data_IF_124044003549
#
_entry.id   IF_124044003549
#
_cell.length_a   1.000
_cell.length_b   1.000
_cell.length_c   1.000
_cell.angle_alpha   90.00
_cell.angle_beta   90.00
_cell.angle_gamma   90.00
#
_symmetry.space_group_name_H-M   'P 1'
#
loop_
_entity.id
_entity.type
_entity.pdbx_description
1 polymer ?
#
# COMPACT_ATOMS: atom_id res chain seq x y z
N UNK A 1 3.68 17.88 22.06
CA UNK A 1 4.47 17.53 21.28
C UNK A 1 4.17 17.35 19.97
N UNK A 2 4.96 17.85 19.13
CA UNK A 2 4.64 17.73 17.56
C UNK A 2 5.09 16.73 16.72
N UNK A 3 3.87 15.70 16.25
CA UNK A 3 4.06 14.59 15.32
C UNK A 3 4.72 15.16 13.84
N UNK A 4 5.73 15.04 13.72
CA UNK A 4 6.77 14.81 12.42
C UNK A 4 5.92 14.30 11.44
N UNK A 5 5.12 14.52 10.78
CA UNK A 5 4.65 13.73 9.21
C UNK A 5 6.01 13.57 8.63
N UNK A 6 7.35 12.62 8.58
CA UNK A 6 8.14 12.65 7.31
C UNK A 6 7.25 11.89 6.13
N UNK A 7 7.28 12.48 5.34
CA UNK A 7 7.26 11.87 3.88
C UNK A 7 8.33 11.69 3.58
N UNK A 8 8.80 9.99 3.96
CA UNK A 8 10.39 9.34 3.11
C UNK A 8 10.11 8.57 2.10
N UNK A 9 11.15 8.77 1.26
CA UNK A 9 11.03 8.27 -0.01
C UNK A 9 11.61 6.75 0.50
N UNK A 10 10.99 6.05 -0.13
CA UNK A 10 11.64 4.09 0.26
C UNK A 10 12.72 3.58 -0.66
N UNK A 11 14.04 4.48 -0.44
CA UNK A 11 14.90 4.50 -1.04
C UNK A 11 16.51 4.52 -0.63
N UNK A 12 16.19 4.79 0.25
CA UNK A 12 17.73 5.39 1.13
C UNK A 12 17.66 4.86 2.30
N UNK A 13 18.80 3.48 1.70
CA UNK A 13 19.30 2.79 2.43
C UNK A 13 20.91 3.21 2.83
N UNK A 14 21.34 3.77 3.49
CA UNK A 14 22.92 3.82 4.02
C UNK A 14 23.43 2.20 4.04
N UNK A 15 24.87 2.76 4.30
CA UNK A 15 25.92 1.85 4.17
C UNK A 15 25.96 1.08 5.41
N UNK A 16 25.26 1.16 6.17
CA UNK A 16 25.01 0.96 7.34
C UNK A 16 24.08 0.12 8.27
N UNK A 17 24.93 -1.46 8.56
CA UNK A 17 23.69 -2.52 8.63
C UNK A 17 22.79 -2.54 10.14
N UNK A 18 21.67 -0.82 9.87
CA UNK A 18 20.86 -0.92 11.00
C UNK A 18 19.32 -0.64 10.21
N UNK A 19 18.97 -1.02 9.19
CA UNK A 19 18.24 -1.08 8.19
C UNK A 19 16.85 -1.67 9.08
N UNK A 20 15.92 -1.39 8.99
CA UNK A 20 14.45 -2.24 9.13
C UNK A 20 14.78 -3.47 8.59
N UNK A 21 14.37 -4.58 9.71
CA UNK A 21 14.39 -5.96 9.00
C UNK A 21 12.71 -6.18 8.53
N UNK A 22 11.52 -5.48 9.26
CA UNK A 22 10.52 -5.99 9.23
C UNK A 22 9.83 -4.25 8.65
N UNK A 23 8.67 -4.52 8.19
CA UNK A 23 7.97 -3.64 7.37
C UNK A 23 6.49 -3.51 6.98
N UNK A 24 5.89 -3.12 8.51
CA UNK A 24 3.91 -3.41 7.83
C UNK A 24 3.66 -2.25 7.41
N UNK A 25 2.78 -2.77 5.75
CA UNK A 25 2.28 -1.71 4.96
C UNK A 25 0.84 -1.55 5.54
N UNK A 26 0.67 -0.71 5.83
CA UNK A 26 -0.88 -0.12 5.99
C UNK A 26 -1.65 0.51 4.77
N UNK A 27 -2.62 -0.35 4.06
CA UNK A 27 -3.31 -0.34 3.06
C UNK A 27 -4.13 -1.04 2.68
N UNK A 28 -4.97 -0.45 1.83
CA UNK A 28 -6.20 -1.58 1.22
C UNK A 28 -6.05 -2.80 0.43
N UNK A 29 -6.65 -4.05 0.78
CA UNK A 29 -6.16 -4.96 0.03
C UNK A 29 -6.36 -5.40 -1.37
N UNK A 30 -7.12 -4.47 -2.00
CA UNK A 30 -8.23 -4.92 -3.56
C UNK A 30 -7.12 -4.13 -4.27
N UNK A 31 -5.95 -3.09 -4.10
CA UNK A 31 -5.22 -2.85 -5.29
C UNK A 31 -3.88 -3.72 -5.29
N UNK A 32 -3.65 -3.85 -6.18
CA UNK A 32 -2.37 -4.12 -6.84
C UNK A 32 -1.39 -4.23 -6.38
N UNK A 33 -0.92 -3.81 -5.04
CA UNK A 33 0.55 -3.50 -4.58
C UNK A 33 0.81 -4.29 -4.78
N UNK A 34 1.98 -4.19 -5.73
CA UNK A 34 3.38 -4.32 -5.67
C UNK A 34 4.50 -3.00 -4.54
N UNK A 35 4.47 -3.59 -3.51
CA UNK A 35 5.37 -2.94 -2.79
C UNK A 35 6.92 -3.03 -3.28
N UNK A 36 7.54 -1.86 -3.34
CA UNK A 36 9.16 -1.49 -3.48
C UNK A 36 9.81 -2.00 -4.68
N UNK A 37 9.13 -2.79 -5.59
CA UNK A 37 9.79 -3.51 -6.96
C UNK A 37 10.55 -2.36 -7.40
N UNK A 38 9.90 -1.05 -7.75
CA UNK A 38 10.16 0.17 -8.43
C UNK A 38 11.67 0.38 -8.37
N UNK A 39 12.23 0.32 -7.37
CA UNK A 39 14.18 0.29 -7.33
C UNK A 39 15.05 -0.43 -6.83
N UNK A 40 14.08 -1.76 -7.22
CA UNK A 40 15.46 -2.93 -6.67
C UNK A 40 15.48 -3.54 -8.33
N UNK A 41 16.94 -3.46 -8.42
CA UNK A 41 17.35 -4.92 -9.62
C UNK A 41 17.05 -5.82 -9.41
N UNK A 42 16.08 -6.73 -9.99
CA UNK A 42 15.42 -8.30 -10.04
C UNK A 42 16.88 -9.11 -9.85
N UNK A 43 18.04 -8.23 -10.74
CA UNK A 43 19.28 -9.19 -10.65
C UNK A 43 19.94 -9.37 -9.80
N UNK A 44 19.52 -8.39 -8.43
CA UNK A 44 20.43 -8.05 -7.29
C UNK A 44 19.31 -8.93 -5.67
N UNK A 45 18.60 -9.59 -6.08
CA UNK A 45 17.51 -10.03 -4.80
C UNK A 45 16.97 -11.62 -5.16
N UNK A 46 16.80 -11.79 -4.04
CA UNK A 46 15.79 -12.82 -3.89
C UNK A 46 14.65 -12.70 -3.53
N UNK A 47 13.13 -13.26 -4.07
CA UNK A 47 12.13 -13.18 -3.26
C UNK A 47 11.45 -13.91 -2.81
N UNK A 48 10.91 -14.19 -1.56
CA UNK A 48 9.81 -15.34 -0.80
C UNK A 48 8.58 -14.38 -1.17
N UNK A 49 7.73 -14.52 -1.54
CA UNK A 49 6.13 -14.66 -1.60
C UNK A 49 5.19 -15.64 -0.12
N UNK A 50 4.82 -14.70 0.27
CA UNK A 50 3.42 -15.55 0.80
C UNK A 50 2.27 -15.07 1.14
N UNK A 51 1.28 -15.76 -0.09
CA UNK A 51 0.20 -15.59 -0.01
C UNK A 51 -0.93 -16.03 0.87
N UNK A 52 -1.78 -15.30 0.93
CA UNK A 52 -2.82 -16.11 1.43
C UNK A 52 -4.42 -16.60 0.76
N UNK A 53 -4.35 -15.32 -0.47
CA UNK A 53 -5.96 -15.28 -1.39
C UNK A 53 -5.03 -15.29 -2.63
N UNK A 54 -3.89 -14.68 -3.05
CA UNK A 54 -3.72 -14.70 -4.11
C UNK A 54 -3.25 -15.91 -4.69
N UNK A 55 -3.62 -16.41 -5.73
CA UNK A 55 -2.48 -17.70 -6.32
C UNK A 55 -1.07 -17.43 -6.81
N UNK A 56 0.15 -18.12 -6.27
CA UNK A 56 1.54 -17.92 -5.98
C UNK A 56 1.88 -17.69 -7.56
N UNK A 57 0.74 -18.61 -8.56
CA UNK A 57 1.74 -18.32 -10.19
C UNK A 57 1.10 -17.22 -10.82
N UNK A 58 -0.02 -16.39 -10.22
CA UNK A 58 -0.55 -15.34 -10.67
C UNK A 58 0.26 -13.84 -9.74
N UNK A 59 0.86 -14.45 -8.66
CA UNK A 59 1.91 -13.18 -8.34
C UNK A 59 3.07 -13.39 -8.57
N UNK A 60 3.95 -14.65 -9.41
CA UNK A 60 5.02 -14.67 -10.33
C UNK A 60 4.28 -13.59 -11.25
N UNK A 61 3.74 -14.35 -12.08
CA UNK A 61 3.38 -13.44 -13.32
C UNK A 61 3.21 -11.78 -13.19
N UNK A 62 3.05 -11.68 -12.39
CA UNK A 62 2.63 -10.04 -11.71
C UNK A 62 3.91 -9.44 -11.44
N UNK A 63 4.77 -10.34 -11.00
CA UNK A 63 6.52 -9.55 -10.76
C UNK A 63 7.06 -9.73 -11.63
N UNK A 64 7.12 -10.86 -12.73
CA UNK A 64 7.91 -10.29 -13.84
C UNK A 64 7.25 -9.40 -14.96
N UNK A 65 5.94 -8.92 -14.91
CA UNK A 65 5.48 -7.69 -15.54
C UNK A 65 5.50 -6.56 -15.05
N UNK A 66 5.75 -6.71 -13.64
CA UNK A 66 6.27 -5.21 -12.92
C UNK A 66 8.09 -5.15 -12.80
N UNK A 67 8.58 -6.33 -12.67
CA UNK A 67 10.25 -6.12 -12.65
C UNK A 67 10.77 -6.24 -14.12
N UNK A 68 10.24 -6.64 -14.99
CA UNK A 68 10.57 -6.81 -16.49
C UNK A 68 11.24 -8.01 -16.43
N UNK A 69 11.94 -8.71 -15.66
CA UNK A 69 12.66 -9.86 -15.32
C UNK A 69 12.46 -10.31 -13.84
N UNK A 70 12.10 -11.91 -13.60
CA UNK A 70 12.63 -12.61 -12.42
C UNK A 70 13.75 -12.38 -11.70
N UNK A 71 13.49 -12.28 -9.80
CA UNK A 71 14.42 -12.52 -9.14
C UNK A 71 15.40 -13.46 -9.64
N UNK A 72 16.45 -13.28 -8.88
CA UNK A 72 17.89 -14.49 -8.68
C UNK A 72 17.00 -16.01 -8.85
N UNK A 73 16.26 -15.85 -7.35
CA UNK A 73 15.56 -17.07 -7.15
C UNK A 73 14.05 -16.43 -6.33
N UNK A 74 13.21 -16.96 -6.65
CA UNK A 74 11.47 -16.78 -6.50
C UNK A 74 10.91 -17.98 -5.65
N UNK A 75 10.39 -17.67 -4.78
CA UNK A 75 9.80 -19.21 -4.00
C UNK A 75 8.55 -18.50 -3.81
N UNK A 76 7.69 -19.55 -3.25
CA UNK A 76 6.44 -18.93 -3.04
C UNK A 76 5.82 -19.73 -1.73
N UNK A 77 4.73 -19.32 -0.61
CA UNK A 77 4.29 -20.09 1.01
C UNK A 77 2.95 -19.62 -0.10
N UNK A 78 1.93 -20.99 0.19
CA UNK A 78 0.89 -20.19 0.38
C UNK A 78 0.28 -21.19 1.75
N UNK A 79 -0.71 -20.03 2.55
CA UNK A 79 -1.43 -20.24 3.47
C UNK A 79 -2.77 -20.43 3.45
N UNK A 80 -3.39 -21.08 3.90
CA UNK A 80 -4.56 -21.85 4.01
C UNK A 80 -6.10 -22.45 3.25
N UNK A 81 -5.24 -22.26 2.03
CA UNK A 81 -5.95 -23.01 0.76
C UNK A 81 -4.68 -24.32 0.22
N UNK A 82 -5.20 -25.68 0.12
CA UNK A 82 -4.33 -26.73 -0.84
C UNK A 82 -3.77 -26.24 -1.76
N UNK A 83 -2.66 -26.40 -2.25
CA UNK A 83 -2.39 -26.13 -3.68
C UNK A 83 -2.87 -27.25 -4.31
N UNK A 84 -3.56 -26.83 -5.12
CA UNK A 84 -4.84 -27.74 -6.34
C UNK A 84 -3.25 -27.99 -7.08
N UNK A 85 -3.30 -29.42 -7.47
CA UNK A 85 -2.30 -30.03 -8.75
C UNK A 85 -2.38 -29.41 -9.70
N UNK A 86 -1.58 -29.08 -10.82
CA UNK A 86 -1.66 -28.08 -11.51
C UNK A 86 -2.60 -28.70 -12.80
N UNK A 87 -3.96 -28.22 -12.62
CA UNK A 87 -4.90 -28.38 -13.80
C UNK A 87 -4.45 -28.12 -15.28
N UNK A 88 -4.26 -29.35 -16.19
CA UNK A 88 -4.04 -28.86 -17.75
C UNK A 88 -4.19 -27.75 -18.65
N UNK A 89 -5.13 -27.28 -18.08
CA UNK A 89 -5.58 -25.79 -18.78
C UNK A 89 -4.84 -24.61 -18.83
N UNK A 90 -4.01 -24.63 -17.78
CA UNK A 90 -3.26 -23.65 -17.48
C UNK A 90 -2.09 -23.59 -18.76
N UNK A 91 -1.81 -22.27 -19.18
CA UNK A 91 -0.74 -21.89 -20.31
C UNK A 91 0.51 -22.68 -19.39
N UNK A 92 1.44 -23.32 -20.11
CA UNK A 92 2.64 -23.75 -19.36
C UNK A 92 3.26 -23.20 -19.51
N UNK A 93 3.70 -22.81 -17.76
CA UNK A 93 4.79 -21.93 -17.73
C UNK A 93 5.78 -23.02 -17.56
N UNK A 94 6.47 -23.54 -18.83
CA UNK A 94 7.05 -24.51 -18.78
C UNK A 94 8.90 -24.48 -18.09
N UNK A 95 9.04 -23.48 -17.96
CA UNK A 95 10.48 -23.21 -17.65
C UNK A 95 10.71 -22.14 -16.48
N UNK A 96 9.70 -22.24 -15.00
CA UNK A 96 10.24 -21.81 -13.74
C UNK A 96 10.06 -22.34 -13.02
N UNK A 97 11.34 -23.24 -12.74
CA UNK A 97 11.03 -24.17 -11.33
C UNK A 97 11.17 -23.62 -9.93
N UNK A 98 9.95 -23.09 -9.94
CA UNK A 98 8.96 -22.36 -8.75
C UNK A 98 8.71 -23.16 -6.98
N UNK A 99 10.08 -23.16 -6.08
CA UNK A 99 9.97 -24.15 -5.01
C UNK A 99 8.58 -23.30 -4.31
N UNK A 100 7.24 -24.02 -4.18
CA UNK A 100 5.80 -23.63 -3.50
C UNK A 100 5.98 -24.79 -2.51
N UNK A 101 5.66 -23.98 -1.49
CA UNK A 101 5.32 -24.55 -0.01
C UNK A 101 4.10 -24.34 0.17
N UNK A 102 2.91 -25.37 0.72
CA UNK A 102 1.51 -24.96 1.57
C UNK A 102 2.07 -24.58 2.66
N UNK A 103 1.55 -24.49 3.92
CA UNK A 103 1.24 -24.26 5.16
C UNK A 103 -0.49 -24.59 5.17
N UNK A 104 -0.99 -25.30 5.58
CA UNK A 104 -2.44 -25.97 4.85
C UNK A 104 -3.35 -25.11 6.10
N UNK A 105 -2.82 -24.58 7.40
CA UNK A 105 -3.38 -23.97 8.70
C UNK A 105 -3.21 -22.19 8.52
N UNK A 106 -3.86 -21.75 8.32
CA UNK A 106 -3.09 -19.87 8.96
C UNK A 106 -2.73 -20.00 10.54
N UNK A 107 -3.03 -21.04 11.29
CA UNK A 107 -3.16 -21.11 12.55
C UNK A 107 -1.82 -21.50 12.92
N UNK A 108 -1.35 -22.26 12.15
CA UNK A 108 0.06 -22.93 12.42
C UNK A 108 1.27 -22.04 11.91
N UNK A 109 1.32 -21.38 13.30
CA UNK A 109 2.68 -20.35 12.61
C UNK A 109 3.94 -20.84 12.84
N UNK A 110 3.97 -22.16 13.33
CA UNK A 110 5.30 -22.83 13.83
C UNK A 110 5.78 -23.64 12.13
N UNK A 111 4.99 -24.36 11.67
CA UNK A 111 4.92 -24.07 9.98
C UNK A 111 5.50 -23.54 9.87
N UNK A 112 4.69 -22.37 9.12
CA UNK A 112 5.16 -21.25 8.33
C UNK A 112 6.38 -20.41 9.15
N UNK A 113 6.67 -20.18 9.99
CA UNK A 113 8.14 -20.27 10.75
C UNK A 113 9.20 -20.95 9.98
N UNK A 114 9.15 -22.48 10.21
CA UNK A 114 9.90 -23.31 9.79
C UNK A 114 9.95 -23.16 8.32
N UNK A 115 8.73 -23.29 7.21
CA UNK A 115 8.82 -22.99 6.17
C UNK A 115 9.57 -21.49 5.66
N UNK A 116 9.55 -20.38 6.05
CA UNK A 116 10.24 -18.92 6.07
C UNK A 116 11.50 -19.43 6.01
N UNK A 117 12.24 -20.15 6.86
CA UNK A 117 13.35 -20.41 7.71
C UNK A 117 14.13 -21.26 6.65
N UNK A 118 13.57 -22.23 6.15
CA UNK A 118 13.94 -23.08 5.00
C UNK A 118 14.64 -22.63 3.85
N UNK A 119 14.12 -21.26 3.61
CA UNK A 119 14.33 -20.65 2.41
C UNK A 119 15.00 -19.39 2.46
N UNK A 120 15.48 -19.05 3.36
CA UNK A 120 16.34 -17.98 4.57
C UNK A 120 17.64 -18.63 4.20
N UNK A 121 17.22 -19.68 4.64
CA UNK A 121 18.71 -20.45 5.01
C UNK A 121 19.36 -21.25 3.63
N UNK A 122 18.23 -21.25 2.62
CA UNK A 122 19.12 -22.21 1.48
C UNK A 122 19.29 -20.99 0.73
N UNK A 123 19.14 -19.62 0.71
CA UNK A 123 19.40 -18.14 0.33
C UNK A 123 20.45 -17.54 0.44
N UNK A 124 20.69 -17.96 1.94
CA UNK A 124 21.72 -17.38 2.40
C UNK A 124 23.35 -17.36 1.76
N UNK A 125 23.40 -18.78 1.07
CA UNK A 125 24.27 -18.68 0.39
C UNK A 125 24.75 -17.92 -0.86
N UNK A 126 23.55 -16.96 -1.23
CA UNK A 126 23.84 -16.31 -2.75
C UNK A 126 23.79 -15.03 -1.72
N UNK A 127 24.95 -14.54 -2.87
CA UNK A 127 25.18 -12.98 -2.44
C UNK A 127 23.87 -12.08 -2.94
N UNK A 128 22.64 -12.41 -2.71
CA UNK A 128 21.67 -11.10 -3.18
C UNK A 128 20.92 -11.19 -2.06
N UNK A 129 20.53 -9.98 -1.89
CA UNK A 129 19.34 -9.39 -0.76
C UNK A 129 18.25 -10.57 -0.75
N UNK A 130 17.78 -11.24 0.35
CA UNK A 130 16.30 -12.18 0.23
C UNK A 130 15.08 -10.54 0.56
N UNK A 131 14.40 -10.75 0.10
CA UNK A 131 12.98 -9.90 0.61
C UNK A 131 11.88 -11.01 0.67
N UNK A 132 11.34 -10.54 1.82
CA UNK A 132 10.26 -11.07 1.79
C UNK A 132 8.84 -10.55 2.01
N UNK A 133 7.97 -10.58 1.25
CA UNK A 133 6.74 -10.26 0.89
C UNK A 133 5.26 -10.95 1.26
N UNK A 134 4.67 -10.92 2.54
CA UNK A 134 3.17 -10.80 2.88
C UNK A 134 1.78 -10.76 2.24
N UNK A 135 1.72 -11.18 1.49
CA UNK A 135 0.17 -10.63 0.95
C UNK A 135 -0.90 -9.90 1.80
N UNK A 136 -1.05 -10.69 2.81
CA UNK A 136 -1.75 -9.78 4.13
C UNK A 136 -1.78 -11.00 5.32
N UNK A 137 -1.44 -9.96 6.45
CA UNK A 137 -1.17 -10.44 7.80
C UNK A 137 -2.71 -10.55 8.44
N UNK A 138 -4.07 -10.29 7.67
CA UNK A 138 -5.34 -10.04 8.40
C UNK A 138 -5.55 -11.77 8.48
N UNK A 139 -5.50 -12.89 7.42
CA UNK A 139 -5.94 -14.54 8.38
C UNK A 139 -5.43 -14.94 9.05
N UNK A 140 -3.75 -14.35 9.09
CA UNK A 140 -2.87 -14.63 10.47
C UNK A 140 -3.97 -14.41 11.87
N UNK A 141 -3.81 -12.97 12.20
CA UNK A 141 -4.74 -12.03 12.95
C UNK A 141 -5.75 -12.62 13.84
N UNK A 142 -6.97 -13.11 12.44
CA UNK A 142 -8.09 -13.82 12.44
C UNK A 142 -8.34 -15.17 13.03
N UNK A 143 -6.90 -15.67 12.82
CA UNK A 143 -7.30 -16.95 13.16
C UNK A 143 -6.32 -17.37 14.36
N UNK A 144 -5.11 -16.58 14.73
CA UNK A 144 -4.29 -17.12 16.00
C UNK A 144 -4.46 -15.80 16.98
N UNK A 145 -4.69 -15.07 16.62
CA UNK A 145 -5.03 -13.50 17.63
C UNK A 145 -4.06 -12.35 16.97
N UNK A 146 -3.90 -11.65 17.81
CA UNK A 146 -3.20 -10.48 17.79
C UNK A 146 -2.03 -10.34 18.41
N UNK A 147 -2.13 -10.98 19.67
CA UNK A 147 -1.27 -10.81 20.61
C UNK A 147 -0.01 -12.07 20.06
N UNK A 148 -0.56 -13.48 19.72
CA UNK A 148 0.29 -14.07 19.08
C UNK A 148 0.75 -13.89 17.92
N UNK A 149 0.24 -13.34 16.96
CA UNK A 149 0.79 -12.89 15.93
C UNK A 149 1.99 -11.57 15.82
N UNK A 150 1.46 -10.55 16.57
CA UNK A 150 2.58 -9.60 17.31
C UNK A 150 4.12 -10.47 17.52
N UNK A 151 3.83 -11.65 18.62
CA UNK A 151 4.95 -12.42 18.69
C UNK A 151 5.64 -13.17 17.85
N UNK A 152 4.86 -13.47 16.67
CA UNK A 152 5.39 -14.41 15.26
C UNK A 152 6.55 -13.22 14.79
N UNK A 153 5.49 -12.02 14.78
CA UNK A 153 6.72 -10.91 14.19
C UNK A 153 7.69 -10.52 14.76
N UNK A 154 8.29 -10.62 15.91
CA UNK A 154 8.81 -10.25 16.99
C UNK A 154 9.99 -11.17 16.89
N UNK A 155 9.57 -12.12 17.08
CA UNK A 155 10.88 -13.65 16.78
C UNK A 155 10.94 -13.93 15.06
N UNK A 156 9.87 -13.53 14.22
CA UNK A 156 10.45 -13.19 12.59
C UNK A 156 11.62 -12.18 12.55
N UNK A 157 11.34 -10.68 13.10
CA UNK A 157 12.43 -9.77 12.91
C UNK A 157 13.79 -9.65 13.59
N UNK A 158 14.00 -10.70 15.07
CA UNK A 158 15.08 -11.00 14.90
C UNK A 158 15.81 -11.91 14.35
N UNK A 159 15.11 -13.08 13.79
CA UNK A 159 15.69 -13.81 12.62
C UNK A 159 16.42 -13.27 11.50
N UNK A 160 15.54 -12.39 10.97
CA UNK A 160 15.70 -11.40 9.68
C UNK A 160 16.63 -10.43 9.93
N UNK A 161 17.09 -10.04 11.10
CA UNK A 161 18.19 -9.34 11.47
C UNK A 161 19.70 -9.96 11.37
N UNK A 162 19.42 -11.25 11.83
CA UNK A 162 20.62 -12.85 11.75
C UNK A 162 21.18 -12.37 11.08
N UNK A 163 20.55 -12.65 9.74
CA UNK A 163 20.46 -12.88 8.10
C UNK A 163 20.66 -11.67 7.21
N UNK A 164 20.15 -10.94 7.29
CA UNK A 164 20.48 -9.45 6.32
C UNK A 164 18.86 -9.28 6.05
N UNK A 165 17.76 -10.04 6.46
CA UNK A 165 16.65 -10.33 5.15
C UNK A 165 15.65 -9.43 5.40
N UNK A 166 15.19 -8.74 4.57
CA UNK A 166 13.89 -8.10 4.51
C UNK A 166 12.41 -8.34 4.37
N UNK A 167 11.65 -8.12 5.46
CA UNK A 167 10.24 -8.64 5.08
C UNK A 167 9.52 -7.28 4.97
N UNK A 168 8.12 -7.46 4.11
CA UNK A 168 7.21 -6.81 3.74
C UNK A 168 6.13 -7.46 4.33
N UNK A 169 5.19 -6.75 4.80
CA UNK A 169 3.68 -7.72 5.55
C UNK A 169 2.89 -6.33 5.17
N UNK A 170 1.71 -6.84 4.67
CA UNK A 170 0.41 -5.85 4.64
C UNK A 170 -0.53 -6.25 5.36
N UNK A 171 -1.26 -4.91 5.72
CA UNK A 171 -2.59 -5.38 6.83
C UNK A 171 -3.42 -4.19 5.90
N UNK A 172 -5.01 -4.66 5.78
CA UNK A 172 -5.90 -3.71 5.56
C UNK A 172 -6.33 -2.73 7.06
N UNK A 173 -5.98 -1.75 6.79
CA UNK A 173 -6.72 -0.95 8.74
C UNK A 173 -8.37 -0.92 8.98
N UNK A 174 -9.13 -1.36 7.02
CA UNK A 174 -10.31 -1.57 7.73
C UNK A 174 -10.87 -3.01 8.06
N UNK A 175 -9.74 -3.94 8.10
CA UNK A 175 -10.18 -5.08 8.82
C UNK A 175 -10.27 -5.93 10.38
N UNK A 176 -9.44 -4.50 10.98
CA UNK A 176 -9.18 -4.64 12.09
C UNK A 176 -9.29 -3.06 12.74
N UNK A 177 -9.57 -3.16 14.72
CA UNK A 177 -9.74 -1.80 15.14
C UNK A 177 -8.18 -1.55 15.23
N UNK A 178 -8.33 0.37 16.06
CA UNK A 178 -6.76 1.03 16.12
C UNK A 178 -6.23 0.07 17.21
N UNK A 179 -6.83 -0.47 18.03
CA UNK A 179 -5.97 -1.20 18.71
C UNK A 179 -4.98 -2.61 18.82
N UNK A 180 -5.85 -3.05 18.03
CA UNK A 180 -5.04 -4.22 17.45
C UNK A 180 -4.19 -3.71 16.41
N UNK A 181 -4.50 -2.60 15.45
CA UNK A 181 -3.54 -2.07 14.48
C UNK A 181 -2.25 -1.25 14.76
N UNK A 182 -2.34 -0.65 16.27
CA UNK A 182 -1.44 -0.45 17.09
C UNK A 182 -0.51 -1.20 17.79
N UNK A 183 -1.27 -2.64 18.17
CA UNK A 183 -0.41 -3.42 19.09
C UNK A 183 0.47 -4.07 17.88
N UNK A 184 -0.09 -4.48 16.71
CA UNK A 184 0.58 -5.23 15.41
C UNK A 184 1.70 -4.08 14.49
N UNK A 185 1.39 -3.09 15.10
CA UNK A 185 2.24 -1.93 14.83
C UNK A 185 3.51 -1.71 15.62
N UNK A 186 3.75 -2.02 16.58
CA UNK A 186 4.41 -2.35 17.89
C UNK A 186 5.55 -3.23 17.55
N UNK A 187 4.80 -4.57 16.85
CA UNK A 187 6.07 -5.69 16.58
C UNK A 187 6.81 -5.13 15.75
N UNK A 188 6.79 -4.34 14.42
CA UNK A 188 7.43 -4.11 13.61
C UNK A 188 8.14 -3.19 13.92
N UNK A 189 9.63 -3.17 12.92
CA UNK A 189 10.75 -1.98 13.22
C UNK A 189 10.11 -0.44 12.25
N UNK A 190 9.56 -0.93 10.80
CA UNK A 190 8.43 0.28 10.93
C UNK A 190 7.28 0.30 10.45
N UNK A 191 6.04 1.35 10.41
CA UNK A 191 4.98 0.91 10.43
C UNK A 191 4.80 2.76 8.83
N UNK A 192 4.49 1.77 7.97
CA UNK A 192 4.46 2.95 6.51
C UNK A 192 3.22 2.48 6.13
N UNK A 193 2.36 3.85 6.18
CA UNK A 193 0.81 3.98 5.50
C UNK A 193 1.32 4.16 3.95
N UNK A 194 0.72 2.88 3.17
CA UNK A 194 0.51 3.02 2.15
C UNK A 194 -0.99 3.93 1.22
N UNK A 195 -0.80 5.59 1.63
CA UNK A 195 -1.48 6.02 1.04
C UNK A 195 -1.67 6.00 -0.48
N UNK A 196 -2.59 5.06 -0.62
CA UNK A 196 -3.64 4.88 -1.91
C UNK A 196 -3.55 6.53 -2.40
N UNK A 197 -3.67 6.58 -3.40
CA UNK A 197 -4.14 7.28 -4.04
C UNK A 197 -6.01 7.88 -3.94
N UNK A 198 -6.13 6.90 -3.71
CA UNK A 198 -7.63 6.31 -2.83
C UNK A 198 -7.63 6.93 -1.33
N UNK A 199 -6.72 6.75 -0.49
CA UNK A 199 -6.96 7.90 0.80
C UNK A 199 -6.91 9.77 0.56
N UNK A 200 -6.54 9.52 -0.90
CA UNK A 200 -6.52 11.37 -1.15
C UNK A 200 -8.34 11.70 -1.62
N UNK A 201 -8.92 10.64 -1.31
CA UNK A 201 -10.43 10.93 -2.64
C UNK A 201 -11.30 9.98 -1.56
N UNK A 202 -11.89 9.52 -0.41
CA UNK A 202 -13.04 9.74 0.20
C UNK A 202 -13.46 10.93 0.80
N UNK A 203 -14.09 11.72 0.42
CA UNK A 203 -14.41 12.76 0.29
C UNK A 203 -13.41 14.39 0.85
N UNK A 204 -12.38 13.83 0.16
CA UNK A 204 -11.42 15.02 0.32
C UNK A 204 -11.79 16.12 -0.16
N UNK A 205 -11.16 17.29 0.19
CA UNK A 205 -11.29 18.80 -0.40
C UNK A 205 -11.02 18.36 -1.75
N UNK A 206 -9.92 18.28 -2.27
CA UNK A 206 -9.38 17.46 -3.57
C UNK A 206 -11.10 17.19 -4.82
N UNK A 207 -11.38 16.21 -4.08
CA UNK A 207 -12.91 15.50 -4.70
C UNK A 207 -13.39 16.60 -4.96
N UNK A 208 -14.10 17.64 -4.06
CA UNK A 208 -14.57 18.75 -4.24
C UNK A 208 -14.54 20.03 -4.53
N UNK A 209 -12.81 20.18 -5.45
CA UNK A 209 -12.65 20.87 -5.98
C UNK A 209 -12.56 19.94 -7.22
N UNK A 210 -11.99 19.01 -7.52
CA UNK A 210 -12.36 18.44 -9.17
C UNK A 210 -13.95 18.17 -9.61
N UNK A 211 -14.61 17.94 -8.35
CA UNK A 211 -16.42 18.28 -8.79
C UNK A 211 -16.54 19.52 -9.35
N UNK A 212 -16.30 21.00 -8.11
CA UNK A 212 -16.61 22.25 -8.91
C UNK A 212 -15.73 22.36 -10.15
N UNK A 213 -14.54 22.29 -10.61
CA UNK A 213 -13.93 22.45 -12.12
C UNK A 213 -14.25 21.56 -13.31
N UNK A 214 -15.14 20.77 -12.50
CA UNK A 214 -15.66 19.60 -13.28
C UNK A 214 -16.89 20.48 -14.20
N UNK A 215 -17.89 20.83 -13.18
CA UNK A 215 -19.36 21.39 -13.49
C UNK A 215 -19.02 23.05 -14.56
N UNK A 216 -18.01 24.01 -13.78
CA UNK A 216 -17.21 25.08 -14.37
C UNK A 216 -16.70 25.72 -14.92
N UNK A 217 -15.70 24.56 -15.58
CA UNK A 217 -14.82 24.68 -16.02
C UNK A 217 -13.78 25.58 -15.27
N UNK A 218 -13.24 26.69 -15.82
CA UNK A 218 -12.13 27.69 -14.71
C UNK A 218 -12.73 28.85 -14.34
N UNK A 219 -12.22 28.66 -12.80
CA UNK A 219 -12.81 29.21 -11.84
C UNK A 219 -11.28 30.10 -10.82
N UNK A 220 -11.80 31.37 -10.34
CA UNK A 220 -10.97 31.61 -9.33
C UNK A 220 -10.56 30.77 -8.15
N UNK A 221 -9.76 30.44 -7.01
CA UNK A 221 -9.32 29.60 -6.36
C UNK A 221 -10.33 30.64 -5.17
N UNK A 222 -10.29 31.57 -4.68
CA UNK A 222 -11.34 31.77 -3.49
C UNK A 222 -12.99 31.55 -4.55
N UNK A 223 -13.46 31.43 -5.29
CA UNK A 223 -14.57 31.28 -5.86
C UNK A 223 -14.33 29.39 -5.73
N UNK A 224 -13.66 29.03 -6.13
CA UNK A 224 -13.43 27.13 -5.69
C UNK A 224 -13.69 26.62 -4.04
N UNK A 225 -12.74 27.84 -3.27
CA UNK A 225 -12.65 27.74 -1.73
C UNK A 225 -14.09 27.98 -1.27
N UNK A 226 -15.05 28.70 -1.80
CA UNK A 226 -16.47 29.28 -1.16
C UNK A 226 -16.94 28.14 -1.36
N UNK A 227 -17.06 27.57 -2.78
CA UNK A 227 -17.78 26.65 -2.71
C UNK A 227 -17.49 24.92 -1.99
N UNK A 228 -16.03 24.55 -2.22
CA UNK A 228 -15.82 23.50 -1.04
C UNK A 228 -16.21 23.86 0.10
N UNK A 229 -16.32 25.28 1.01
CA UNK A 229 -16.48 25.28 2.50
C UNK A 229 -18.29 25.17 2.13
N UNK A 230 -18.71 25.77 0.97
CA UNK A 230 -20.10 25.46 1.76
C UNK A 230 -20.80 24.43 1.57
N UNK A 231 -20.08 23.55 0.70
CA UNK A 231 -20.42 21.69 0.94
C UNK A 231 -19.94 21.12 2.49
N UNK A 232 -18.75 21.27 2.42
CA UNK A 232 -18.52 21.41 4.05
C UNK A 232 -19.11 21.66 5.19
N UNK A 233 -19.63 22.69 4.70
CA UNK A 233 -20.75 23.16 6.16
C UNK A 233 -21.74 22.71 5.99
N UNK A 234 -22.49 22.47 4.67
CA UNK A 234 -24.33 21.86 4.52
C UNK A 234 -23.94 20.59 5.24
N UNK A 235 -22.41 19.70 5.40
CA UNK A 235 -22.58 18.40 6.20
C UNK A 235 -22.23 18.45 7.82
N UNK A 236 -21.92 20.03 7.73
CA UNK A 236 -21.54 20.06 9.68
C UNK A 236 -22.45 19.91 10.89
N UNK A 237 -22.58 19.68 11.60
CA UNK A 237 -23.31 19.38 12.42
C UNK A 237 -23.33 20.41 13.34
N UNK A 238 -22.28 21.58 13.87
CA UNK A 238 -22.69 22.56 14.25
C UNK A 238 -23.10 23.65 13.29
N UNK A 239 -23.69 23.80 12.06
CA UNK A 239 -23.64 24.75 11.02
C UNK A 239 -22.68 25.65 10.52
N UNK A 240 -23.24 26.12 9.88
CA UNK A 240 -22.20 27.10 8.74
C UNK A 240 -21.21 27.63 9.55
N UNK A 241 -20.06 27.67 9.10
CA UNK A 241 -18.87 28.49 9.90
C UNK A 241 -18.37 29.34 8.70
N UNK A 242 -18.60 30.70 8.81
CA UNK A 242 -17.68 31.55 7.57
C UNK A 242 -16.50 32.12 8.00
N UNK A 243 -15.72 31.58 9.02
CA UNK A 243 -14.09 31.58 8.78
C UNK A 243 -13.63 30.42 7.67
N UNK A 244 -14.57 28.87 7.37
CA UNK A 244 -13.99 27.68 6.74
C UNK A 244 -13.72 28.46 5.52
N UNK A 245 -14.32 28.73 4.45
CA UNK A 245 -13.98 29.56 3.37
C UNK A 245 -12.73 29.96 3.17
N UNK A 246 -11.87 30.96 4.35
CA UNK A 246 -10.97 31.50 4.18
C UNK A 246 -9.73 30.67 4.62
N UNK A 247 -9.93 29.34 5.40
CA UNK A 247 -9.19 28.32 5.49
C UNK A 247 -8.79 26.99 4.62
N UNK A 248 -10.09 27.36 3.80
CA UNK A 248 -9.76 26.22 2.73
C UNK A 248 -9.35 27.14 1.59
N UNK A 249 -9.28 28.34 1.45
CA UNK A 249 -8.38 29.06 0.21
C UNK A 249 -7.37 29.36 0.25
N UNK A 250 -6.71 28.75 2.25
CA UNK A 250 -5.49 28.67 2.66
C UNK A 250 -4.58 27.55 1.85
N UNK A 251 -5.26 26.53 2.63
CA UNK A 251 -4.92 24.96 1.71
C UNK A 251 -5.35 24.62 1.33
N UNK A 252 -6.01 25.03 0.14
CA UNK A 252 -6.35 24.86 -1.58
C UNK A 252 -4.85 25.75 -1.78
N UNK A 253 -4.29 26.48 -1.65
CA UNK A 253 -3.02 27.67 -1.83
C UNK A 253 -2.09 26.68 -2.03
N UNK A 254 -2.04 25.90 -0.19
CA UNK A 254 -0.62 25.58 -0.09
C UNK A 254 -0.32 24.27 -0.04
N UNK A 255 -1.38 23.77 -0.50
CA UNK A 255 -1.49 21.84 -0.42
C UNK A 255 -2.86 21.56 -1.43
N UNK A 256 -3.75 21.69 -1.33
CA UNK A 256 -4.47 21.13 -2.20
C UNK A 256 -4.16 21.04 -4.02
N UNK A 257 -4.32 22.71 -3.90
CA UNK A 257 -3.83 22.72 -5.73
C UNK A 257 -2.31 22.34 -6.31
N UNK A 258 -1.61 22.49 -5.47
CA UNK A 258 -0.29 21.87 -5.80
C UNK A 258 -0.47 20.63 -5.98
N UNK A 259 -0.80 19.34 -4.97
CA UNK A 259 -0.96 18.10 -5.24
C UNK A 259 -2.24 18.09 -6.56
N UNK A 260 -3.02 18.10 -6.96
CA UNK A 260 -3.91 18.06 -7.97
C UNK A 260 -3.12 18.45 -9.24
N UNK A 261 -2.13 19.81 -9.13
CA UNK A 261 -1.22 20.33 -10.29
C UNK A 261 -0.45 19.17 -10.57
N UNK A 262 0.36 18.29 -9.76
CA UNK A 262 1.70 17.31 -9.65
C UNK A 262 1.00 16.15 -10.37
N UNK A 263 -0.31 15.81 -10.07
CA UNK A 263 -1.27 14.95 -10.36
C UNK A 263 -1.61 15.14 -11.65
N UNK A 264 -0.95 16.04 -12.41
CA UNK A 264 -2.04 17.04 -13.61
C UNK A 264 -3.27 16.96 -14.10
N UNK A 265 -4.16 16.55 -12.89
CA UNK A 265 -5.74 16.43 -12.54
C UNK A 265 -6.37 18.35 -13.45
N UNK A 266 -5.49 19.33 -12.50
CA UNK A 266 -5.65 20.35 -12.22
C UNK A 266 -4.52 21.34 -12.88
N UNK A 267 -4.69 22.36 -14.22
CA UNK A 267 -3.83 23.46 -14.18
C UNK A 267 -3.70 24.98 -13.42
N UNK A 268 -3.16 25.31 -12.90
CA UNK A 268 -3.35 26.51 -11.74
C UNK A 268 -2.10 27.40 -12.54
N UNK A 269 -3.09 28.34 -12.16
CA UNK A 269 -2.75 29.89 -12.89
C UNK A 269 -2.53 30.65 -11.48
N UNK A 270 -1.14 30.85 -10.70
CA UNK A 270 -1.44 31.26 -9.65
C UNK A 270 -1.13 33.12 -9.72
N UNK A 271 -0.87 33.43 -10.79
CA UNK A 271 -0.66 34.82 -10.97
C UNK A 271 -1.79 35.39 -11.25
N UNK A 272 -3.01 34.50 -11.99
CA UNK A 272 -4.28 35.02 -12.08
C UNK A 272 -5.17 34.88 -10.71
N UNK A 273 -4.49 33.57 -10.41
CA UNK A 273 -5.41 32.92 -8.79
C UNK A 273 -6.37 32.26 -9.60
N UNK A 274 -6.03 31.54 -10.73
CA UNK A 274 -7.73 30.50 -10.96
C UNK A 274 -7.06 29.23 -11.49
N UNK A 275 -7.71 27.95 -11.52
CA UNK A 275 -7.71 26.85 -11.81
C UNK A 275 -8.46 26.06 -12.86
N UNK A 276 -8.36 24.84 -13.31
CA UNK A 276 -8.84 24.77 -14.59
C UNK A 276 -8.96 22.98 -14.52
N UNK A 277 -9.46 22.09 -14.75
CA UNK A 277 -8.76 20.61 -15.10
C UNK A 277 -7.78 21.03 -16.41
N UNK A 278 -7.51 20.19 -16.41
CA UNK A 278 -6.10 19.55 -17.11
C UNK A 278 -6.23 18.45 -17.73
N UNK A 279 -7.09 18.16 -17.19
CA UNK A 279 -8.08 16.71 -18.13
C UNK A 279 -9.30 16.62 -18.58
N UNK A 280 -10.10 15.53 -19.54
CA UNK A 280 -11.21 15.30 -19.91
C UNK A 280 -12.31 15.31 -19.09
N UNK A 281 -13.12 16.24 -18.79
CA UNK A 281 -14.18 15.98 -17.25
C UNK A 281 -15.08 14.20 -17.42
N UNK A 282 -14.53 13.99 -18.76
CA UNK A 282 -14.90 11.96 -18.31
C UNK A 282 -13.88 11.37 -17.83
N UNK A 283 -13.03 12.01 -18.11
CA UNK A 283 -11.42 11.31 -16.75
C UNK A 283 -12.15 11.14 -15.27
N UNK A 284 -12.77 12.61 -15.30
CA UNK A 284 -13.39 13.05 -13.33
C UNK A 284 -14.28 11.99 -13.29
N UNK A 285 -15.02 11.83 -14.59
CA UNK A 285 -16.75 11.10 -13.91
C UNK A 285 -16.13 9.60 -13.56
N UNK A 286 -15.01 9.44 -14.33
CA UNK A 286 -14.86 7.78 -14.01
C UNK A 286 -13.71 7.69 -12.73
N UNK A 287 -13.22 8.87 -12.19
CA UNK A 287 -12.45 8.95 -10.92
C UNK A 287 -13.65 9.09 -9.33
N UNK A 288 -15.00 9.82 -9.66
CA UNK A 288 -15.69 10.20 -8.70
C UNK A 288 -16.38 9.30 -9.20
N UNK A 289 -17.31 8.46 -10.43
CA UNK A 289 -17.95 6.92 -9.71
C UNK A 289 -17.84 6.17 -9.71
N UNK A 290 -16.62 5.44 -9.23
CA UNK A 290 -15.51 4.75 -8.68
C UNK A 290 -15.77 4.66 -7.18
N UNK A 291 -15.98 5.66 -7.00
CA UNK A 291 -15.93 6.39 -5.17
C UNK A 291 -17.70 5.90 -4.87
N UNK A 292 -18.45 6.50 -5.17
CA UNK A 292 -19.95 6.58 -5.23
C UNK A 292 -20.02 4.25 -5.56
N UNK A 293 -19.83 4.05 -5.96
CA UNK A 293 -20.38 2.19 -5.62
C UNK A 293 -19.60 1.60 -4.63
N UNK A 294 -18.90 2.31 -3.52
CA UNK A 294 -19.00 1.60 -2.53
C UNK A 294 -19.49 1.98 -1.17
N UNK A 295 -20.92 2.49 -1.48
CA UNK A 295 -21.71 2.96 -0.55
C UNK A 295 -23.10 2.64 -0.63
N UNK A 296 -23.15 1.26 -1.34
CA UNK A 296 -24.62 0.80 -1.57
C UNK A 296 -23.98 -0.57 -1.84
#
# INVERSE_FOLDING_TARGET
MTQTSQSVTPGGIGEDGDGPATILLRGPSEEAWGPIWDQRDPARMNVLAITTQLDPLEWVDACERQLGELPVKTGAIRIGTPIAPATPERPTHETVDLPLTAVERPSDLAELYTAINLYITEWLHTDQQTVIWLESLTPVIEHVGTRRTASFVEALAKRLRMTGAIAYVRVDPRDHDDHTLSMIGDAFDRVVAVETTENAVADSREQRVLRVLRDAGTLSIETIAGRVAADENAHHPEGRDPANARLVAIDLYHAGLPKLADDELVSVDWTGRTAALAVEPAHVDRLLDRTHRRDD
#
